data_IF_425398125136
#
_entry.id   IF_425398125136
#
_cell.length_a   1.000
_cell.length_b   1.000
_cell.length_c   1.000
_cell.angle_alpha   90.00
_cell.angle_beta   90.00
_cell.angle_gamma   90.00
#
_symmetry.space_group_name_H-M   'P 1'
#
loop_
_entity.id
_entity.type
_entity.pdbx_description
1 polymer ?
#
# COMPACT_ATOMS: atom_id res chain seq x y z
N UNK A 1 -44.53 8.40 -32.70
CA UNK A 1 -43.65 9.03 -34.33
C UNK A 1 -42.17 9.89 -33.50
N UNK A 2 -41.32 9.06 -33.27
CA UNK A 2 -40.02 8.34 -34.15
C UNK A 2 -39.51 9.64 -35.40
N UNK A 3 -38.41 10.03 -34.43
CA UNK A 3 -37.32 9.07 -35.47
C UNK A 3 -35.69 9.67 -34.71
N UNK A 4 -35.43 8.75 -33.96
CA UNK A 4 -34.00 9.44 -33.47
C UNK A 4 -32.94 9.42 -34.49
N UNK A 5 -31.78 10.56 -34.49
CA UNK A 5 -30.82 10.56 -35.16
C UNK A 5 -29.50 9.99 -34.82
N UNK A 6 -28.93 8.86 -36.24
CA UNK A 6 -27.75 8.32 -35.73
C UNK A 6 -26.63 8.96 -35.65
N UNK A 7 -26.14 8.97 -34.79
CA UNK A 7 -24.23 9.44 -34.52
C UNK A 7 -23.63 8.28 -35.33
N UNK A 8 -22.73 8.09 -36.24
CA UNK A 8 -21.73 7.88 -36.63
C UNK A 8 -20.59 7.66 -35.77
N UNK A 9 -19.72 6.51 -35.84
CA UNK A 9 -18.45 5.98 -35.39
C UNK A 9 -17.34 6.29 -36.32
N UNK A 10 -16.34 7.54 -36.34
CA UNK A 10 -15.03 7.18 -36.67
C UNK A 10 -14.21 5.94 -36.79
N UNK A 11 -14.25 5.16 -37.67
CA UNK A 11 -13.14 4.27 -37.70
C UNK A 11 -11.83 4.66 -38.00
N UNK A 12 -11.07 4.80 -36.49
CA UNK A 12 -9.36 4.98 -37.08
C UNK A 12 -9.29 3.53 -37.47
N UNK A 13 -8.08 3.62 -38.67
CA UNK A 13 -7.36 2.44 -39.45
C UNK A 13 -6.05 2.60 -38.95
N UNK A 14 -5.79 1.79 -37.71
CA UNK A 14 -4.81 1.57 -37.60
C UNK A 14 -3.27 1.11 -38.68
N UNK A 15 -2.58 1.85 -39.47
CA UNK A 15 -1.96 1.30 -39.97
C UNK A 15 -0.49 0.35 -39.68
N UNK A 16 -0.65 -0.61 -40.23
CA UNK A 16 0.87 -1.80 -39.55
C UNK A 16 1.63 -1.03 -40.56
N UNK A 17 2.79 -0.80 -39.88
CA UNK A 17 4.18 -0.29 -39.88
C UNK A 17 4.82 -1.82 -39.89
N UNK A 18 5.68 -2.50 -40.27
CA UNK A 18 6.15 -3.53 -40.37
C UNK A 18 7.70 -3.15 -40.53
N UNK A 19 8.56 -3.26 -39.82
CA UNK A 19 10.15 -3.03 -39.67
C UNK A 19 10.42 -4.73 -38.89
N UNK A 20 11.61 -5.98 -39.33
CA UNK A 20 12.45 -5.72 -40.12
C UNK A 20 13.52 -5.50 -39.90
N UNK A 21 14.21 -6.78 -39.07
CA UNK A 21 15.29 -7.65 -38.78
C UNK A 21 16.49 -7.04 -37.85
N UNK A 22 16.96 -8.30 -37.45
CA UNK A 22 18.15 -8.85 -37.08
C UNK A 22 18.89 -8.38 -35.68
N UNK A 23 19.32 -9.04 -34.61
CA UNK A 23 20.38 -9.27 -34.08
C UNK A 23 20.24 -10.64 -33.03
N UNK A 24 20.62 -11.74 -33.40
CA UNK A 24 21.45 -12.15 -32.95
C UNK A 24 21.42 -12.82 -31.57
N UNK A 25 21.71 -14.22 -31.99
CA UNK A 25 22.14 -15.27 -30.94
C UNK A 25 23.06 -14.93 -29.90
N UNK A 26 22.40 -16.04 -28.68
CA UNK A 26 23.41 -15.42 -27.03
C UNK A 26 23.20 -17.18 -27.45
N UNK A 27 24.64 -17.26 -27.52
CA UNK A 27 25.37 -18.71 -27.26
C UNK A 27 25.69 -18.90 -25.92
N UNK A 28 24.71 -20.60 -25.79
CA UNK A 28 24.82 -21.27 -24.00
C UNK A 28 26.57 -21.35 -23.77
N UNK A 29 26.93 -21.19 -22.21
CA UNK A 29 27.76 -20.93 -21.94
C UNK A 29 27.92 -22.36 -20.64
N UNK A 30 27.68 -23.74 -21.01
CA UNK A 30 27.72 -24.67 -20.39
C UNK A 30 29.21 -24.95 -20.18
N UNK A 31 29.84 -25.05 -19.15
CA UNK A 31 30.96 -25.12 -18.99
C UNK A 31 31.13 -27.09 -19.47
N UNK A 32 32.47 -27.34 -20.31
CA UNK A 32 32.50 -28.83 -20.27
C UNK A 32 34.02 -29.05 -19.27
N UNK A 33 33.51 -30.30 -18.56
CA UNK A 33 34.43 -30.99 -17.76
C UNK A 33 35.86 -31.69 -18.61
N UNK A 34 36.85 -31.20 -18.79
CA UNK A 34 38.00 -31.61 -19.75
C UNK A 34 38.64 -33.00 -19.00
N UNK A 35 38.55 -33.73 -20.04
CA UNK A 35 39.37 -35.23 -19.97
C UNK A 35 40.42 -35.38 -19.54
N UNK A 36 40.94 -35.94 -18.79
CA UNK A 36 42.28 -36.68 -18.61
C UNK A 36 42.48 -37.93 -18.11
N UNK A 37 42.84 -38.70 -18.87
CA UNK A 37 43.26 -40.24 -18.50
C UNK A 37 44.79 -39.72 -18.79
N UNK A 38 45.61 -41.29 -19.12
CA UNK A 38 45.34 -42.04 -18.22
C UNK A 38 46.75 -42.58 -16.97
N UNK A 39 46.29 -42.59 -15.77
CA UNK A 39 47.20 -42.92 -15.01
C UNK A 39 46.59 -44.96 -15.17
N UNK A 40 47.46 -45.40 -15.86
CA UNK A 40 47.93 -46.78 -15.70
C UNK A 40 48.99 -46.91 -15.19
N UNK A 41 48.82 -47.29 -13.98
CA UNK A 41 49.55 -47.82 -12.74
C UNK A 41 49.76 -49.30 -13.36
N UNK A 42 50.65 -49.53 -13.92
CA UNK A 42 51.09 -51.03 -14.16
C UNK A 42 51.74 -51.74 -12.47
N UNK A 43 51.01 -52.26 -12.17
CA UNK A 43 50.93 -52.90 -10.59
C UNK A 43 51.71 -54.72 -10.98
N UNK A 44 53.32 -54.47 -10.49
CA UNK A 44 53.68 -55.83 -11.03
C UNK A 44 52.99 -56.74 -10.29
N UNK A 45 52.94 -57.94 -11.15
CA UNK A 45 52.44 -59.30 -10.68
C UNK A 45 53.81 -59.76 -10.03
N UNK A 46 53.96 -60.15 -8.43
CA UNK A 46 54.95 -60.83 -8.35
C UNK A 46 54.62 -62.17 -8.80
N UNK A 47 55.21 -63.28 -8.70
CA UNK A 47 54.94 -64.79 -9.60
C UNK A 47 54.17 -66.02 -8.19
N UNK A 48 53.97 -65.26 -6.78
CA UNK A 48 53.80 -65.73 -5.81
C UNK A 48 51.97 -65.38 -5.01
N UNK A 49 51.57 -65.41 -6.00
CA UNK A 49 50.27 -66.00 -5.44
C UNK A 49 48.99 -65.40 -3.99
N UNK A 50 50.12 -64.22 -3.60
CA UNK A 50 49.16 -63.82 -2.22
C UNK A 50 49.41 -62.30 -2.29
N UNK A 51 47.96 -61.75 -2.03
CA UNK A 51 47.72 -60.17 -1.85
C UNK A 51 48.01 -60.06 -0.49
N UNK A 52 48.88 -58.85 -0.25
CA UNK A 52 49.03 -58.67 0.91
C UNK A 52 47.37 -57.68 1.05
N UNK A 53 46.89 -58.50 2.54
CA UNK A 53 45.59 -57.59 3.27
C UNK A 53 45.84 -56.25 4.30
N UNK A 54 46.38 -55.44 3.67
CA UNK A 54 46.65 -54.17 4.28
C UNK A 54 45.59 -54.32 5.14
N UNK A 55 45.31 -55.15 6.33
CA UNK A 55 44.42 -55.08 7.03
C UNK A 55 44.55 -53.27 8.20
N UNK A 56 43.97 -52.19 7.74
CA UNK A 56 43.12 -51.47 8.27
C UNK A 56 42.68 -51.82 9.81
N UNK A 57 42.63 -50.45 10.22
CA UNK A 57 41.54 -50.54 11.69
C UNK A 57 39.85 -50.58 10.81
N UNK A 58 39.13 -51.56 10.94
CA UNK A 58 37.79 -51.36 10.39
C UNK A 58 37.30 -53.29 9.80
N UNK A 59 38.25 -53.80 9.68
CA UNK A 59 37.46 -55.11 9.24
C UNK A 59 36.76 -55.83 9.96
N UNK A 60 35.46 -55.58 9.98
CA UNK A 60 34.52 -56.78 9.69
C UNK A 60 34.28 -57.67 8.72
N UNK A 61 34.50 -58.69 9.50
CA UNK A 61 34.63 -60.17 8.62
C UNK A 61 33.30 -60.24 7.92
N UNK A 62 33.68 -60.14 5.99
CA UNK A 62 32.49 -60.41 5.34
C UNK A 62 32.63 -61.39 4.19
N UNK A 63 31.84 -62.74 4.97
CA UNK A 63 32.34 -63.93 4.19
C UNK A 63 31.48 -63.54 2.90
N UNK A 64 31.42 -64.76 1.66
CA UNK A 64 30.57 -64.26 0.35
C UNK A 64 29.36 -65.25 1.14
N UNK A 65 28.50 -64.24 0.81
CA UNK A 65 27.36 -65.15 1.45
C UNK A 65 26.06 -63.25 1.84
N UNK A 66 27.01 -62.11 2.12
CA UNK A 66 26.04 -61.14 2.95
C UNK A 66 25.76 -60.33 1.72
N UNK A 67 24.29 -60.20 1.42
CA UNK A 67 23.51 -59.18 0.34
C UNK A 67 24.45 -57.85 1.05
N UNK A 68 24.43 -57.48 0.14
CA UNK A 68 24.93 -55.82 0.26
C UNK A 68 23.68 -54.92 0.48
N UNK A 69 22.62 -54.90 1.71
CA UNK A 69 22.01 -53.67 1.93
C UNK A 69 23.38 -52.83 2.38
N UNK A 70 24.02 -51.95 1.35
CA UNK A 70 24.04 -50.84 2.03
C UNK A 70 23.38 -49.71 3.72
N UNK A 71 24.32 -49.46 4.38
CA UNK A 71 23.68 -48.86 5.69
C UNK A 71 22.29 -48.57 5.05
N UNK A 72 20.84 -48.83 5.67
CA UNK A 72 19.59 -48.88 5.33
C UNK A 72 19.04 -47.27 5.46
N UNK A 73 18.74 -46.79 4.87
CA UNK A 73 18.56 -45.76 4.38
C UNK A 73 17.79 -45.01 5.88
N UNK A 74 18.13 -44.11 6.49
CA UNK A 74 17.55 -43.48 7.67
C UNK A 74 16.42 -42.80 7.57
N UNK A 75 15.48 -43.60 7.64
CA UNK A 75 13.74 -42.94 7.88
C UNK A 75 13.54 -42.15 8.75
N UNK A 76 12.73 -41.08 8.63
CA UNK A 76 12.17 -39.79 10.00
C UNK A 76 11.09 -40.94 10.73
N UNK A 77 11.80 -41.79 11.33
CA UNK A 77 10.52 -42.76 12.54
C UNK A 77 11.28 -42.14 13.30
N UNK A 78 11.93 -41.98 14.59
CA UNK A 78 12.79 -41.76 15.62
C UNK A 78 13.15 -42.74 15.93
N UNK A 79 14.25 -43.45 15.09
CA UNK A 79 15.31 -44.36 15.25
C UNK A 79 16.07 -44.32 14.87
N UNK A 80 17.26 -44.80 15.39
CA UNK A 80 18.46 -45.45 14.41
C UNK A 80 18.64 -46.11 13.39
N UNK A 81 18.08 -46.48 12.10
CA UNK A 81 17.71 -47.52 11.22
C UNK A 81 18.87 -48.00 10.83
N UNK A 82 20.17 -47.03 10.52
CA UNK A 82 21.24 -47.56 9.70
C UNK A 82 22.12 -47.85 10.89
N UNK A 83 22.33 -47.40 12.42
CA UNK A 83 23.04 -48.06 13.50
C UNK A 83 24.50 -46.72 13.97
N UNK A 84 24.17 -45.92 13.29
CA UNK A 84 25.58 -44.91 13.66
C UNK A 84 25.76 -43.98 14.64
N UNK A 85 24.11 -44.43 15.29
CA UNK A 85 24.12 -43.99 16.77
C UNK A 85 23.70 -42.24 16.81
N UNK A 86 23.27 -41.98 15.92
CA UNK A 86 22.26 -40.53 15.35
C UNK A 86 20.74 -41.14 15.29
N UNK A 87 19.94 -40.01 15.14
CA UNK A 87 18.77 -40.37 15.06
C UNK A 87 17.72 -39.58 13.87
N UNK A 88 17.35 -40.17 13.02
CA UNK A 88 16.44 -39.29 11.97
C UNK A 88 17.99 -38.04 11.13
N UNK A 89 19.13 -38.73 11.13
CA UNK A 89 20.02 -37.70 10.72
C UNK A 89 19.68 -37.70 8.90
N UNK A 90 19.82 -36.52 8.84
CA UNK A 90 19.54 -35.81 7.26
C UNK A 90 18.13 -35.12 7.10
N UNK A 91 17.55 -35.30 8.38
CA UNK A 91 16.09 -34.55 8.70
C UNK A 91 16.57 -33.71 9.33
N UNK A 92 15.78 -32.03 9.07
CA UNK A 92 15.55 -31.43 9.77
C UNK A 92 14.31 -31.25 11.12
N UNK A 93 14.64 -32.51 11.93
CA UNK A 93 13.36 -32.77 13.08
C UNK A 93 13.72 -31.73 14.23
N UNK A 94 12.38 -30.96 14.57
CA UNK A 94 12.50 -30.37 15.66
C UNK A 94 13.13 -28.42 15.29
N UNK A 95 13.40 -28.02 13.90
CA UNK A 95 13.29 -27.13 13.35
C UNK A 95 12.04 -26.51 13.43
N UNK A 96 12.34 -24.80 13.34
CA UNK A 96 10.96 -23.87 13.71
C UNK A 96 10.54 -23.58 12.37
N UNK A 97 8.78 -23.56 12.22
CA UNK A 97 8.20 -23.73 11.14
C UNK A 97 6.91 -23.44 11.44
N UNK A 98 6.17 -22.42 10.55
CA UNK A 98 4.75 -21.93 10.70
C UNK A 98 3.84 -22.10 9.95
N UNK A 99 2.71 -22.34 9.50
CA UNK A 99 1.38 -22.36 9.03
C UNK A 99 0.35 -20.96 9.29
N UNK A 100 0.21 -20.86 7.89
CA UNK A 100 -1.07 -19.77 7.77
C UNK A 100 -0.41 -18.24 7.52
N UNK A 101 -0.79 -17.53 7.52
CA UNK A 101 -0.57 -15.51 6.69
C UNK A 101 -2.05 -15.17 8.18
N UNK A 102 -1.13 -13.94 8.00
CA UNK A 102 -2.16 -12.72 8.71
C UNK A 102 -2.09 -13.14 10.38
N UNK A 103 -3.73 -12.53 11.07
CA UNK A 103 -3.72 -13.91 12.24
C UNK A 103 -4.27 -14.99 12.39
N UNK A 104 -4.01 -15.67 11.18
CA UNK A 104 -3.74 -17.34 11.27
C UNK A 104 -2.66 -17.84 11.79
N UNK A 105 -1.60 -17.20 11.30
CA UNK A 105 -0.05 -17.71 11.52
C UNK A 105 -0.25 -18.56 12.47
N UNK A 106 0.38 -19.78 12.67
CA UNK A 106 0.85 -20.26 14.21
C UNK A 106 2.36 -20.97 14.10
N UNK A 107 3.08 -20.44 15.00
CA UNK A 107 4.51 -21.38 14.74
C UNK A 107 3.89 -22.94 15.60
N UNK A 108 5.10 -23.59 14.90
CA UNK A 108 5.55 -24.75 15.27
C UNK A 108 6.85 -25.38 15.20
N UNK A 109 6.96 -26.99 15.11
CA UNK A 109 8.38 -26.87 14.61
C UNK A 109 8.43 -28.50 13.73
N UNK A 110 9.23 -28.66 13.25
CA UNK A 110 9.11 -29.77 11.68
C UNK A 110 9.17 -31.26 12.88
N UNK A 111 8.26 -32.05 12.37
CA UNK A 111 8.18 -33.17 13.04
C UNK A 111 8.42 -34.46 12.01
N UNK A 112 8.48 -35.48 11.75
CA UNK A 112 8.14 -36.97 11.26
C UNK A 112 6.66 -36.86 10.34
N UNK A 113 7.43 -36.59 9.08
CA UNK A 113 5.50 -37.16 8.41
C UNK A 113 5.40 -38.45 8.81
N UNK A 114 4.02 -38.59 8.27
CA UNK A 114 4.02 -40.33 8.73
C UNK A 114 4.18 -41.77 7.41
N UNK A 115 4.74 -41.05 7.03
CA UNK A 115 5.42 -41.96 6.22
C UNK A 115 6.89 -42.34 6.31
N UNK A 116 7.54 -41.50 7.58
CA UNK A 116 8.69 -41.74 7.38
C UNK A 116 9.90 -41.22 6.41
N UNK A 117 9.45 -40.60 5.52
CA UNK A 117 9.92 -40.42 4.60
C UNK A 117 10.79 -38.52 4.40
N UNK A 118 9.72 -38.20 4.81
CA UNK A 118 10.15 -36.34 5.06
C UNK A 118 9.78 -36.18 6.67
N UNK A 119 10.04 -34.59 6.72
CA UNK A 119 9.50 -33.71 7.74
C UNK A 119 8.21 -32.62 7.42
N UNK A 120 7.38 -32.62 7.96
CA UNK A 120 6.34 -31.21 8.02
C UNK A 120 5.85 -30.52 9.16
N UNK A 121 5.23 -29.54 9.07
CA UNK A 121 5.41 -28.44 10.14
C UNK A 121 4.08 -29.46 11.29
N UNK A 122 4.34 -29.49 12.40
CA UNK A 122 3.43 -29.96 13.01
C UNK A 122 2.15 -28.37 13.93
N UNK A 123 2.73 -27.43 13.15
CA UNK A 123 1.69 -26.11 13.30
C UNK A 123 0.60 -26.20 12.56
N UNK A 124 -0.62 -25.74 13.35
CA UNK A 124 -2.17 -26.09 12.56
C UNK A 124 -2.62 -24.16 12.17
N UNK A 125 -2.54 -24.00 11.84
CA UNK A 125 -3.25 -22.23 11.59
C UNK A 125 -4.35 -22.20 12.16
N UNK A 126 -4.77 -21.13 12.81
CA UNK A 126 -6.39 -20.56 12.77
C UNK A 126 -7.34 -20.72 11.75
N UNK A 127 -8.11 -20.67 12.46
CA UNK A 127 -9.36 -20.94 10.99
C UNK A 127 -9.24 -18.92 10.67
N UNK A 128 -10.13 -19.07 9.56
CA UNK A 128 -10.21 -17.63 9.36
C UNK A 128 -11.24 -17.08 9.90
N UNK A 129 -11.22 -15.36 9.67
CA UNK A 129 -11.80 -14.45 10.85
C UNK A 129 -12.78 -13.62 9.69
N UNK A 130 -13.53 -12.75 10.25
CA UNK A 130 -13.90 -12.13 8.94
C UNK A 130 -12.70 -10.40 9.16
N UNK A 131 -13.16 -10.01 8.33
CA UNK A 131 -12.09 -9.06 7.81
C UNK A 131 -12.42 -7.69 8.99
N UNK A 132 -11.48 -7.04 9.57
CA UNK A 132 -11.60 -5.15 9.78
C UNK A 132 -10.23 -4.63 9.71
N UNK A 133 -10.80 -3.68 9.07
CA UNK A 133 -9.65 -2.60 8.73
C UNK A 133 -9.19 -2.53 9.86
N UNK A 134 -7.50 -3.20 10.10
CA UNK A 134 -6.94 -3.02 11.47
C UNK A 134 -5.52 -2.96 11.05
N UNK A 135 -5.25 -3.29 9.79
CA UNK A 135 -3.88 -3.44 9.42
C UNK A 135 -3.11 -4.49 9.32
N UNK A 136 -4.07 -5.98 9.78
CA UNK A 136 -3.74 -7.17 9.61
C UNK A 136 -5.21 -7.82 8.53
N UNK A 137 -4.09 -9.14 8.22
CA UNK A 137 -5.43 -9.99 7.14
C UNK A 137 -5.40 -11.19 8.65
N UNK A 138 -6.91 -10.88 8.56
CA UNK A 138 -7.91 -11.62 9.80
C UNK A 138 -8.93 -12.92 9.00
N UNK A 139 -9.08 -12.90 7.31
CA UNK A 139 -9.42 -13.56 7.09
C UNK A 139 -8.47 -15.06 6.24
N UNK A 140 -7.41 -14.23 6.11
CA UNK A 140 -6.19 -15.67 5.89
C UNK A 140 -6.01 -15.21 4.33
N UNK A 141 -6.68 -14.37 3.90
CA UNK A 141 -6.56 -14.93 1.92
C UNK A 141 -5.33 -14.54 1.79
N UNK A 142 -4.30 -13.74 2.33
CA UNK A 142 -3.27 -13.18 1.65
C UNK A 142 -3.18 -11.81 1.75
N UNK A 143 -3.57 -11.23 1.89
CA UNK A 143 -4.60 -9.53 1.47
C UNK A 143 -4.54 -8.80 2.93
N UNK A 144 -4.26 -7.15 2.97
CA UNK A 144 -4.53 -6.82 4.54
C UNK A 144 -5.66 -6.10 4.01
N UNK A 145 -6.62 -5.75 5.40
CA UNK A 145 -7.93 -5.11 4.64
C UNK A 145 -8.58 -5.07 3.58
N UNK A 146 -8.67 -6.50 3.07
CA UNK A 146 -9.56 -6.06 1.72
C UNK A 146 -10.87 -6.16 1.70
N UNK A 147 -11.48 -5.67 0.74
CA UNK A 147 -12.98 -5.40 0.88
C UNK A 147 -13.31 -4.08 1.45
N UNK A 148 -12.45 -2.98 1.67
CA UNK A 148 -12.45 -1.90 2.59
C UNK A 148 -12.70 -0.97 1.67
N UNK A 149 -13.99 0.60 1.28
CA UNK A 149 -14.93 0.07 2.33
C UNK A 149 -15.94 -0.98 2.03
N UNK A 150 -16.89 -1.18 2.66
CA UNK A 150 -18.40 -2.33 2.54
C UNK A 150 -18.54 -1.94 1.53
N UNK A 151 -19.43 -2.35 0.42
CA UNK A 151 -20.58 -2.12 -0.68
C UNK A 151 -21.54 -1.27 0.12
N UNK A 152 -21.69 0.00 -0.32
CA UNK A 152 -22.56 0.84 0.24
C UNK A 152 -22.12 1.31 1.91
N UNK A 153 -20.77 0.86 2.28
CA UNK A 153 -20.44 2.44 3.54
C UNK A 153 -20.09 3.46 2.69
N UNK A 154 -20.18 4.28 3.81
CA UNK A 154 -19.46 5.91 3.28
C UNK A 154 -17.82 5.74 3.45
N UNK A 155 -17.28 6.38 2.70
CA UNK A 155 -15.53 6.23 2.94
C UNK A 155 -15.17 6.31 1.33
N UNK A 156 -13.51 6.19 0.89
CA UNK A 156 -12.83 6.43 -0.13
C UNK A 156 -12.36 5.18 0.12
N UNK A 157 -12.04 4.29 -1.07
CA UNK A 157 -11.13 2.77 -0.64
C UNK A 157 -9.94 3.19 -0.13
N UNK A 158 -9.86 1.65 0.44
CA UNK A 158 -8.37 2.14 1.13
C UNK A 158 -7.62 2.24 0.58
N UNK A 159 -5.98 2.99 0.99
CA UNK A 159 -5.32 3.77 -0.15
C UNK A 159 -5.79 4.54 -1.41
N UNK A 160 -6.63 4.57 -1.85
CA UNK A 160 -6.96 5.64 -2.53
C UNK A 160 -7.11 7.18 -3.07
N UNK A 161 -6.57 7.92 -3.44
CA UNK A 161 -6.47 9.43 -3.10
C UNK A 161 -8.30 9.71 -2.88
N UNK A 162 -7.97 10.57 -1.66
CA UNK A 162 -9.38 11.19 -1.16
C UNK A 162 -9.07 12.87 -1.15
N UNK A 163 -10.47 13.47 -0.96
CA UNK A 163 -10.28 14.87 -0.80
C UNK A 163 -10.86 14.86 0.84
N UNK A 164 -11.18 15.94 1.50
CA UNK A 164 -11.99 16.49 2.19
C UNK A 164 -11.60 18.25 2.46
N UNK A 165 -12.95 19.05 2.69
CA UNK A 165 -12.85 19.90 2.62
C UNK A 165 -13.50 20.76 1.36
N UNK A 166 -14.20 21.84 0.88
CA UNK A 166 -14.54 22.21 -0.51
C UNK A 166 -13.47 23.33 -0.95
N UNK A 167 -13.66 23.82 -2.17
CA UNK A 167 -13.03 24.92 -2.65
C UNK A 167 -12.07 24.95 -2.35
N UNK A 168 -11.47 26.32 -1.88
CA UNK A 168 -9.77 26.33 -1.87
C UNK A 168 -9.45 25.74 -0.67
N UNK A 169 -10.03 25.38 0.36
CA UNK A 169 -10.17 24.37 1.48
C UNK A 169 -10.14 23.19 1.33
N UNK A 170 -9.94 22.39 0.24
CA UNK A 170 -10.30 21.20 -0.50
C UNK A 170 -8.79 20.41 -0.06
N UNK A 171 -8.27 19.66 1.23
CA UNK A 171 -7.06 19.21 1.25
C UNK A 171 -7.06 17.84 0.86
N UNK A 172 -6.04 17.55 -0.01
CA UNK A 172 -6.27 15.93 -0.45
C UNK A 172 -5.05 14.95 0.49
N UNK A 173 -6.04 13.50 0.87
CA UNK A 173 -5.22 12.92 1.26
C UNK A 173 -5.15 11.22 0.65
N UNK A 174 -5.44 10.28 1.52
CA UNK A 174 -5.52 8.96 1.16
C UNK A 174 -6.61 8.19 2.47
N UNK A 175 -7.50 7.32 1.56
CA UNK A 175 -8.38 6.26 2.50
C UNK A 175 -7.60 5.34 3.56
N UNK A 176 -7.97 5.59 4.72
CA UNK A 176 -7.22 5.03 5.43
C UNK A 176 -8.49 4.15 6.58
N UNK A 177 -7.76 3.32 7.27
CA UNK A 177 -9.21 2.35 8.18
C UNK A 177 -9.74 3.81 9.34
N UNK A 178 -10.67 3.75 9.20
CA UNK A 178 -11.50 4.13 10.84
C UNK A 178 -10.69 3.88 11.90
N UNK A 179 -10.93 4.22 13.02
CA UNK A 179 -10.45 4.28 14.14
C UNK A 179 -11.31 2.66 15.18
N UNK A 180 -12.64 2.83 14.36
CA UNK A 180 -13.32 1.29 15.06
C UNK A 180 -12.85 0.12 14.18
N UNK A 181 -12.18 0.26 13.11
CA UNK A 181 -11.86 -0.49 12.30
C UNK A 181 -13.50 -0.98 11.30
N UNK A 182 -13.93 -0.62 11.07
CA UNK A 182 -15.88 -0.97 10.99
C UNK A 182 -15.23 -0.37 9.02
N UNK A 183 -14.65 0.99 8.89
CA UNK A 183 -14.84 1.60 7.51
C UNK A 183 -13.64 1.85 7.03
N UNK A 184 -13.80 2.50 6.47
CA UNK A 184 -12.64 3.93 5.62
C UNK A 184 -13.21 5.01 6.00
N UNK A 185 -12.19 5.84 6.15
CA UNK A 185 -11.98 7.82 6.09
C UNK A 185 -10.72 8.08 5.54
N UNK A 186 -11.40 9.45 4.82
CA UNK A 186 -10.27 10.17 4.30
C UNK A 186 -9.11 10.71 5.59
N UNK A 187 -8.14 10.58 5.30
CA UNK A 187 -6.61 11.16 5.96
C UNK A 187 -6.72 12.22 5.69
N UNK A 188 -7.46 13.29 4.88
CA UNK A 188 -7.37 14.62 4.65
C UNK A 188 -7.78 15.38 5.92
N UNK A 189 -7.32 16.05 6.44
CA UNK A 189 -7.65 17.18 7.33
C UNK A 189 -7.76 18.69 6.51
N UNK A 190 -8.86 19.22 6.54
CA UNK A 190 -9.60 20.01 5.64
C UNK A 190 -8.55 20.78 6.15
N UNK A 191 -8.29 22.57 5.50
CA UNK A 191 -7.55 23.97 5.55
C UNK A 191 -7.98 24.15 6.82
N UNK A 192 -7.29 24.00 7.79
CA UNK A 192 -8.26 24.69 9.63
C UNK A 192 -7.26 25.75 9.61
N UNK A 193 -8.10 27.07 9.46
CA UNK A 193 -7.78 28.21 10.11
C UNK A 193 -6.26 28.67 10.16
N UNK A 194 -5.32 29.02 8.95
CA UNK A 194 -4.38 30.05 9.39
C UNK A 194 -5.00 31.32 8.62
N UNK A 195 -5.64 32.03 9.56
CA UNK A 195 -6.03 33.32 9.71
C UNK A 195 -5.61 33.77 8.33
N UNK A 196 -6.13 33.65 7.47
CA UNK A 196 -5.98 34.18 5.99
C UNK A 196 -6.73 35.50 6.14
N UNK A 197 -6.37 36.14 5.69
CA UNK A 197 -7.53 38.08 5.54
C UNK A 197 -8.27 37.35 4.29
N UNK A 198 -9.89 37.47 4.70
CA UNK A 198 -10.81 37.29 3.72
C UNK A 198 -10.64 38.36 2.49
N UNK A 199 -10.88 37.79 1.37
CA UNK A 199 -10.65 38.80 0.38
C UNK A 199 -12.01 38.81 -0.45
N UNK A 200 -12.86 40.06 -0.12
CA UNK A 200 -14.11 40.08 -1.34
C UNK A 200 -14.03 39.47 -2.90
N UNK A 201 -14.59 38.16 -2.61
CA UNK A 201 -14.17 37.35 -4.01
C UNK A 201 -14.46 36.27 -4.37
N UNK A 202 -15.69 35.72 -2.66
CA UNK A 202 -16.71 34.68 -3.13
C UNK A 202 -16.00 33.81 -2.23
N UNK A 203 -14.92 33.49 -1.93
CA UNK A 203 -14.49 32.04 -1.06
C UNK A 203 -14.50 32.85 0.20
N UNK A 204 -14.08 31.32 0.68
CA UNK A 204 -14.01 31.28 1.90
C UNK A 204 -12.15 30.88 2.06
N UNK A 205 -11.34 31.82 2.40
CA UNK A 205 -9.93 31.57 2.69
C UNK A 205 -9.05 31.69 3.58
N UNK A 206 -9.50 31.41 4.84
CA UNK A 206 -9.38 31.00 6.18
C UNK A 206 -10.08 29.53 6.51
N UNK A 207 -11.23 29.32 6.11
CA UNK A 207 -11.90 28.09 5.99
C UNK A 207 -12.69 27.97 7.27
N UNK A 208 -13.29 28.58 7.59
CA UNK A 208 -14.54 29.06 9.16
C UNK A 208 -15.38 28.81 8.56
N UNK A 209 -15.85 28.80 7.56
CA UNK A 209 -17.19 28.44 6.79
C UNK A 209 -17.95 29.88 7.03
N UNK A 210 -17.40 30.64 7.01
CA UNK A 210 -17.79 31.96 6.02
C UNK A 210 -17.54 32.83 5.01
N UNK A 211 -18.33 33.06 4.02
CA UNK A 211 -17.52 33.57 2.82
C UNK A 211 -17.68 35.14 2.76
N UNK A 212 -16.29 35.41 2.52
CA UNK A 212 -16.19 37.22 2.53
C UNK A 212 -16.33 37.83 3.83
N UNK A 213 -16.22 37.40 5.42
CA UNK A 213 -16.18 37.97 6.91
C UNK A 213 -15.35 39.00 6.24
N UNK A 214 -15.42 40.11 7.40
CA UNK A 214 -15.13 41.24 8.08
C UNK A 214 -14.01 42.23 6.70
N UNK A 215 -14.72 41.54 5.96
CA UNK A 215 -13.76 42.74 4.47
C UNK A 215 -14.56 43.94 4.12
N UNK A 216 -15.37 44.39 4.66
CA UNK A 216 -15.99 45.70 4.66
C UNK A 216 -15.08 46.58 5.24
N UNK A 217 -14.85 48.00 4.30
CA UNK A 217 -13.99 48.29 4.71
C UNK A 217 -14.82 50.12 4.52
N UNK A 218 -14.45 51.09 6.13
CA UNK A 218 -14.65 52.52 5.79
C UNK A 218 -13.81 53.38 4.31
N UNK A 219 -14.60 54.37 3.75
CA UNK A 219 -14.12 55.08 2.71
C UNK A 219 -14.90 56.36 2.94
N UNK A 220 -14.34 57.46 2.03
CA UNK A 220 -14.73 58.83 2.48
C UNK A 220 -15.14 59.11 0.67
N UNK A 221 -16.52 59.81 0.65
CA UNK A 221 -17.35 60.60 0.23
C UNK A 221 -16.58 61.95 -0.15
N UNK A 222 -16.42 62.44 -1.05
CA UNK A 222 -16.87 64.06 -1.69
C UNK A 222 -18.04 64.63 -0.64
N UNK A 223 -18.63 64.64 0.14
CA UNK A 223 -19.37 65.58 1.03
C UNK A 223 -19.21 66.45 2.12
N UNK A 224 -19.71 66.78 2.30
CA UNK A 224 -19.42 67.71 3.60
C UNK A 224 -19.66 67.42 5.19
N UNK A 225 -19.43 67.36 6.10
CA UNK A 225 -19.62 66.95 7.39
C UNK A 225 -19.73 65.43 7.64
N UNK A 226 -20.45 65.16 8.38
CA UNK A 226 -21.09 63.97 8.74
C UNK A 226 -21.18 62.76 7.83
N UNK A 227 -21.72 63.43 6.59
CA UNK A 227 -22.57 62.80 5.19
C UNK A 227 -20.67 62.67 4.18
N UNK A 228 -19.63 62.87 5.01
CA UNK A 228 -18.43 62.18 4.13
C UNK A 228 -17.94 61.05 4.61
N UNK A 229 -18.37 60.41 5.72
CA UNK A 229 -18.18 58.87 6.14
C UNK A 229 -18.96 57.97 5.24
N UNK A 230 -18.51 57.34 5.09
CA UNK A 230 -19.09 56.02 4.02
C UNK A 230 -18.32 54.72 4.12
N UNK A 231 -19.18 53.37 3.43
CA UNK A 231 -18.57 52.24 3.86
C UNK A 231 -18.53 50.92 2.36
N UNK A 232 -18.14 50.36 1.97
CA UNK A 232 -17.64 49.79 0.96
C UNK A 232 -18.35 48.37 1.51
N UNK A 233 -18.98 48.17 1.12
CA UNK A 233 -19.60 46.55 1.57
C UNK A 233 -19.56 45.70 0.44
N UNK A 234 -19.02 44.34 0.95
CA UNK A 234 -18.81 43.19 0.23
C UNK A 234 -20.13 42.88 0.00
N UNK A 235 -20.66 42.32 -1.48
CA UNK A 235 -22.05 41.42 -1.42
C UNK A 235 -21.63 40.40 -2.57
N UNK A 236 -21.63 38.90 -1.91
CA UNK A 236 -21.53 37.72 -3.07
C UNK A 236 -20.47 38.26 -4.08
N UNK A 237 -19.05 38.30 -3.21
CA UNK A 237 -17.61 38.20 -3.75
C UNK A 237 -17.35 39.46 -5.01
N UNK A 238 -18.73 40.65 -4.49
CA UNK A 238 -18.22 41.79 -5.05
C UNK A 238 -18.66 43.00 -3.97
N UNK A 239 -17.49 43.81 -3.92
CA UNK A 239 -16.87 45.06 -3.20
C UNK A 239 -17.85 46.49 -3.71
N UNK A 240 -19.23 46.59 -3.15
CA UNK A 240 -20.23 47.61 -3.24
C UNK A 240 -19.60 49.17 -3.71
N UNK A 241 -19.89 49.96 -4.39
CA UNK A 241 -19.07 51.63 -4.46
C UNK A 241 -19.16 51.86 -3.07
N UNK A 242 -18.34 52.58 -2.33
CA UNK A 242 -18.87 53.62 -1.14
C UNK A 242 -20.00 54.26 -1.16
N UNK A 243 -21.18 53.72 0.04
CA UNK A 243 -21.98 54.36 0.06
C UNK A 243 -22.00 55.32 1.32
N UNK A 244 -22.92 56.44 1.76
CA UNK A 244 -22.76 57.13 2.88
C UNK A 244 -22.83 55.91 3.82
N UNK A 245 -22.99 56.24 5.15
CA UNK A 245 -23.28 55.87 6.79
C UNK A 245 -24.66 56.68 7.18
N UNK A 246 -24.76 57.79 6.67
CA UNK A 246 -26.16 58.52 6.50
C UNK A 246 -27.03 58.62 5.31
N UNK A 247 -27.77 58.54 4.91
CA UNK A 247 -28.52 58.49 3.89
C UNK A 247 -29.40 59.59 3.99
N UNK A 248 -29.59 60.39 2.99
CA UNK A 248 -30.11 62.08 2.84
C UNK A 248 -31.65 61.51 3.60
N UNK A 249 -31.50 62.59 4.65
CA UNK A 249 -33.08 61.94 5.53
C UNK A 249 -33.27 61.68 6.28
N UNK A 250 -31.94 61.12 6.99
CA UNK A 250 -32.40 59.80 7.42
C UNK A 250 -32.24 59.86 9.09
N UNK A 251 -31.09 61.79 8.71
CA UNK A 251 -30.77 61.88 10.32
C UNK A 251 -31.81 63.41 9.77
N UNK A 252 -32.29 64.17 11.02
CA UNK A 252 -32.80 65.31 11.14
C UNK A 252 -31.65 66.13 11.86
N UNK A 253 -31.31 67.38 11.24
CA UNK A 253 -30.34 68.77 10.95
C UNK A 253 -30.61 69.43 12.44
N UNK A 254 -30.01 69.78 13.02
CA UNK A 254 -29.65 70.29 14.51
C UNK A 254 -29.38 71.38 14.79
N UNK A 255 -29.12 72.21 13.23
CA UNK A 255 -29.14 73.61 12.99
C UNK A 255 -27.71 73.92 14.01
N UNK A 256 -26.42 73.26 13.78
CA UNK A 256 -25.27 73.57 14.33
C UNK A 256 -24.25 74.14 12.80
N UNK A 257 -24.88 74.26 11.69
CA UNK A 257 -23.92 74.73 10.66
C UNK A 257 -23.46 73.26 9.77
N UNK A 258 -23.33 72.36 10.32
CA UNK A 258 -23.35 71.23 9.57
C UNK A 258 -24.55 70.25 8.83
N UNK A 259 -24.83 70.41 7.32
CA UNK A 259 -25.21 69.66 6.75
C UNK A 259 -25.17 68.02 7.46
N UNK A 260 -26.25 67.82 8.26
CA UNK A 260 -26.45 66.45 9.49
C UNK A 260 -27.53 65.52 8.85
N UNK A 261 -28.58 66.03 7.61
CA UNK A 261 -28.78 65.30 7.07
C UNK A 261 -28.80 64.50 5.67
N UNK A 262 -27.84 65.01 5.38
CA UNK A 262 -27.08 65.11 3.86
C UNK A 262 -28.18 65.52 2.76
N UNK A 263 -28.72 66.41 2.89
CA UNK A 263 -30.13 67.27 1.91
C UNK A 263 -29.13 68.19 0.87
N UNK A 264 -27.82 68.47 1.82
CA UNK A 264 -27.39 69.69 0.47
C UNK A 264 -27.62 71.11 1.16
N UNK A 265 -28.20 71.31 2.30
CA UNK A 265 -28.18 72.57 3.36
C UNK A 265 -27.48 72.03 5.13
N UNK A 266 -27.01 73.18 5.03
CA UNK A 266 -26.60 73.11 6.79
C UNK A 266 -27.63 73.86 7.94
#
# INVERSE_FOLDING_TARGET
MSVPMPWRPLLVTLALAGLGGCFSEIPDLLPRPSGRGPDSGVDMLRPDGNVPIDRGPGDIDRGPGDIDRGPPMELCNRRDDDGDGEVDEGYVVGGDCFDGVGACRRDGHEICANDGLSVVCDAVRAPPGSETCNGIDDDCSGQVDEGFPREGADGPELGAVCHAGEGICAAEGVGRCTANGAGTECSAVPADERARLETCDGRDEDCDGLVDEAVDRSCVLELPGVCAEGREVCDDGVLLPCAGTVQPGERNDICNSVDDDCDGSP
#
